data_IF_857256922842
#
_entry.id   IF_857256922842
#
_cell.length_a   1.000
_cell.length_b   1.000
_cell.length_c   1.000
_cell.angle_alpha   90.00
_cell.angle_beta   90.00
_cell.angle_gamma   90.00
#
_symmetry.space_group_name_H-M   'P 1'
#
loop_
_entity.id
_entity.type
_entity.pdbx_description
1 polymer ?
#
# COMPACT_ATOMS: atom_id res chain seq x y z
N UNK A 1 16.16 -12.85 29.32
CA UNK A 1 15.67 -13.81 28.40
C UNK A 1 14.99 -12.98 27.10
N UNK A 2 15.92 -12.32 26.27
CA UNK A 2 16.78 -12.57 26.03
C UNK A 2 17.71 -13.58 25.35
N UNK A 3 17.90 -13.68 23.82
CA UNK A 3 18.56 -14.69 23.09
C UNK A 3 17.62 -16.02 23.09
N UNK A 4 16.33 -15.87 22.17
CA UNK A 4 16.07 -16.98 21.49
C UNK A 4 15.03 -16.34 20.12
N UNK A 5 15.58 -15.17 19.61
CA UNK A 5 14.48 -14.98 18.19
C UNK A 5 15.15 -14.67 17.07
N UNK A 6 17.09 -15.45 17.00
CA UNK A 6 17.29 -15.79 16.18
C UNK A 6 18.02 -16.82 15.30
N UNK A 7 17.18 -17.63 15.03
CA UNK A 7 17.11 -18.72 14.55
C UNK A 7 16.61 -18.79 13.39
N UNK A 8 17.34 -18.89 12.30
CA UNK A 8 16.90 -18.97 10.18
C UNK A 8 16.16 -19.89 10.27
N UNK A 9 15.10 -20.09 9.66
CA UNK A 9 13.78 -20.76 9.19
C UNK A 9 13.89 -20.42 7.67
N UNK A 10 14.76 -21.03 6.76
CA UNK A 10 14.64 -20.82 5.31
C UNK A 10 14.62 -21.66 4.30
N UNK A 11 13.24 -21.34 3.53
CA UNK A 11 13.65 -21.92 2.03
C UNK A 11 13.12 -22.88 1.62
N UNK A 12 12.22 -22.73 0.61
CA UNK A 12 11.97 -23.70 -0.31
C UNK A 12 11.35 -24.99 -0.12
N UNK A 13 9.97 -25.16 -1.19
CA UNK A 13 9.45 -26.39 -1.84
C UNK A 13 7.92 -26.06 -2.26
N UNK A 14 8.43 -25.33 -4.33
CA UNK A 14 7.12 -25.35 -4.84
C UNK A 14 7.94 -25.00 -6.18
N UNK A 15 8.09 -23.69 -6.25
CA UNK A 15 8.67 -22.70 -6.92
C UNK A 15 9.89 -23.32 -7.83
N UNK A 16 10.58 -24.06 -7.08
CA UNK A 16 11.91 -24.40 -7.49
C UNK A 16 11.60 -25.46 -8.63
N UNK A 17 10.57 -26.17 -8.86
CA UNK A 17 10.35 -26.90 -9.97
C UNK A 17 10.15 -26.73 -11.69
N UNK A 18 9.88 -25.50 -11.68
CA UNK A 18 9.77 -24.70 -12.75
C UNK A 18 11.41 -24.07 -13.22
N UNK A 19 11.94 -23.46 -12.42
CA UNK A 19 13.17 -22.73 -12.42
C UNK A 19 14.56 -24.17 -12.23
N UNK A 20 14.17 -24.97 -12.35
CA UNK A 20 15.58 -26.10 -12.61
C UNK A 20 15.53 -26.74 -13.46
N UNK A 21 13.85 -26.87 -14.30
CA UNK A 21 14.51 -27.33 -15.43
C UNK A 21 14.76 -26.79 -16.17
N UNK A 22 15.50 -25.73 -16.02
CA UNK A 22 15.87 -24.12 -16.89
C UNK A 22 17.57 -24.20 -16.39
N UNK A 23 17.96 -24.84 -15.58
CA UNK A 23 19.39 -24.75 -15.04
C UNK A 23 19.81 -23.43 -14.44
N UNK A 24 19.18 -22.22 -14.08
CA UNK A 24 19.54 -21.24 -13.19
C UNK A 24 19.51 -21.48 -11.73
N UNK A 25 20.32 -20.48 -11.14
CA UNK A 25 20.74 -20.44 -9.68
C UNK A 25 19.99 -19.43 -9.77
N UNK A 26 19.28 -19.35 -8.58
CA UNK A 26 18.08 -18.40 -7.21
C UNK A 26 18.66 -17.64 -6.01
N UNK A 27 19.15 -16.53 -6.03
CA UNK A 27 19.96 -16.53 -4.46
C UNK A 27 18.35 -15.27 -4.09
N UNK A 28 18.04 -16.09 -2.67
CA UNK A 28 17.12 -15.84 -2.06
C UNK A 28 17.75 -14.73 -0.59
N UNK A 29 18.27 -13.15 -0.89
CA UNK A 29 18.23 -12.71 0.34
C UNK A 29 16.94 -12.00 0.41
N UNK A 30 16.61 -12.00 2.23
CA UNK A 30 15.90 -11.13 2.12
C UNK A 30 14.17 -11.73 2.49
N UNK A 31 14.21 -12.36 2.88
CA UNK A 31 12.83 -12.51 3.69
C UNK A 31 12.19 -12.10 4.88
N UNK A 32 11.41 -10.77 5.55
CA UNK A 32 11.43 -10.39 6.39
C UNK A 32 10.03 -11.36 7.01
N UNK A 33 9.96 -11.69 8.40
CA UNK A 33 8.60 -12.31 8.57
C UNK A 33 7.73 -11.19 9.04
N UNK A 34 6.12 -11.47 8.40
CA UNK A 34 5.25 -11.07 8.81
C UNK A 34 4.37 -11.89 9.38
N UNK A 35 3.18 -11.52 9.91
CA UNK A 35 2.56 -12.57 11.07
C UNK A 35 1.81 -13.54 10.12
N UNK A 36 1.37 -14.77 10.97
CA UNK A 36 0.42 -15.68 10.70
C UNK A 36 -0.68 -15.55 9.83
N UNK A 37 -0.74 -15.59 8.62
CA UNK A 37 -2.29 -15.23 7.69
C UNK A 37 -2.03 -13.86 6.74
N UNK A 38 -0.27 -13.67 6.71
CA UNK A 38 0.69 -12.73 5.97
C UNK A 38 0.56 -13.46 4.08
N UNK A 39 0.26 -12.80 3.21
CA UNK A 39 0.54 -12.73 1.57
C UNK A 39 2.20 -12.85 1.51
N UNK A 40 2.25 -13.81 0.44
CA UNK A 40 3.74 -14.30 -0.14
C UNK A 40 3.61 -13.72 -1.71
N UNK A 41 4.10 -12.29 -1.93
CA UNK A 41 4.30 -12.18 -2.98
C UNK A 41 5.29 -12.13 -3.63
N UNK A 42 5.86 -12.93 -4.70
CA UNK A 42 7.32 -12.84 -5.79
C UNK A 42 6.79 -12.31 -7.00
N UNK A 43 7.94 -12.02 -7.86
CA UNK A 43 7.80 -11.38 -9.05
C UNK A 43 7.66 -12.71 -10.01
N UNK A 44 6.37 -12.60 -10.44
CA UNK A 44 6.21 -13.72 -11.96
C UNK A 44 5.94 -14.98 -11.40
N UNK A 45 5.30 -14.72 -10.06
CA UNK A 45 4.59 -16.19 -9.22
C UNK A 45 3.26 -15.46 -9.08
N UNK A 46 2.30 -15.76 -9.00
CA UNK A 46 1.22 -15.43 -8.00
C UNK A 46 0.88 -16.64 -7.02
N UNK A 47 1.17 -16.29 -6.22
CA UNK A 47 1.07 -17.24 -4.88
C UNK A 47 0.16 -16.79 -3.90
N UNK A 48 -0.42 -17.38 -3.45
CA UNK A 48 -1.69 -17.65 -2.35
C UNK A 48 -1.04 -18.09 -1.58
N UNK A 49 -0.50 -17.67 0.30
CA UNK A 49 0.11 -18.56 1.12
C UNK A 49 -1.30 -18.18 2.46
N UNK A 50 -0.71 -19.42 2.99
CA UNK A 50 -1.47 -19.25 4.41
C UNK A 50 -0.54 -20.08 5.49
N UNK A 51 -0.09 -19.30 6.24
CA UNK A 51 0.53 -19.98 7.67
C UNK A 51 0.12 -20.07 9.18
N UNK A 52 -0.52 -21.25 9.34
CA UNK A 52 -0.52 -21.64 10.77
C UNK A 52 0.49 -20.80 12.30
N UNK A 53 -0.18 -21.08 13.53
CA UNK A 53 0.73 -20.89 14.61
C UNK A 53 1.80 -21.82 14.78
N UNK A 54 1.46 -23.16 14.29
CA UNK A 54 2.36 -24.40 14.37
C UNK A 54 3.66 -24.17 13.34
N UNK A 55 3.53 -23.50 12.69
CA UNK A 55 4.44 -23.10 11.47
C UNK A 55 3.99 -24.39 10.21
N UNK A 56 2.64 -25.00 10.17
CA UNK A 56 2.00 -25.35 8.99
C UNK A 56 1.94 -24.39 8.09
N UNK A 57 1.90 -24.31 6.75
CA UNK A 57 1.44 -23.98 6.16
C UNK A 57 1.30 -24.41 4.83
N UNK A 58 0.35 -23.29 4.12
CA UNK A 58 -0.39 -23.99 2.53
C UNK A 58 -0.18 -22.68 1.36
N UNK A 59 0.06 -23.20 0.31
CA UNK A 59 0.79 -22.49 -0.58
C UNK A 59 -0.22 -22.57 -2.15
N UNK A 60 -1.21 -22.30 -2.74
CA UNK A 60 -1.39 -22.21 -3.73
C UNK A 60 -0.72 -21.11 -4.98
N UNK A 61 -0.01 -21.82 -5.80
CA UNK A 61 0.84 -21.36 -6.52
C UNK A 61 0.36 -21.62 -7.98
N UNK A 62 0.25 -20.23 -8.49
CA UNK A 62 -0.44 -20.05 -10.32
C UNK A 62 1.01 -19.83 -11.07
N UNK A 63 1.65 -20.95 -12.02
CA UNK A 63 2.55 -21.01 -12.48
C UNK A 63 2.64 -20.06 -14.26
N UNK A 64 2.85 -19.14 -14.22
CA UNK A 64 2.73 -18.05 -15.31
C UNK A 64 3.58 -18.69 -16.75
N UNK A 65 2.81 -18.98 -17.52
CA UNK A 65 2.75 -19.58 -18.95
C UNK A 65 2.32 -20.95 -18.90
N UNK A 66 1.75 -21.47 -17.71
CA UNK A 66 1.22 -22.75 -17.72
C UNK A 66 0.15 -22.71 -17.51
N UNK A 67 -0.43 -23.77 -18.10
CA UNK A 67 -1.49 -24.67 -17.64
C UNK A 67 -2.76 -24.85 -16.65
N UNK A 68 -1.55 -25.04 -15.54
CA UNK A 68 -1.94 -25.71 -14.18
C UNK A 68 -1.44 -25.13 -13.00
N UNK A 69 -2.82 -24.80 -11.84
CA UNK A 69 -2.74 -24.58 -10.93
C UNK A 69 -2.31 -25.35 -9.75
N UNK A 70 -1.33 -25.46 -8.74
CA UNK A 70 -0.71 -26.10 -8.21
C UNK A 70 -1.25 -25.76 -6.71
N UNK A 71 -1.88 -26.76 -5.99
CA UNK A 71 -1.43 -26.31 -4.29
C UNK A 71 -0.43 -27.39 -3.56
N UNK A 72 -0.31 -26.60 -2.28
CA UNK A 72 0.29 -27.48 -1.69
C UNK A 72 0.74 -27.40 -0.32
N UNK A 73 0.69 -28.30 1.24
CA UNK A 73 0.87 -27.51 2.24
C UNK A 73 2.08 -28.67 2.32
N UNK A 74 2.43 -27.71 3.68
CA UNK A 74 3.30 -28.26 4.80
C UNK A 74 2.90 -28.61 6.20
N UNK A 75 2.80 -29.57 6.71
CA UNK A 75 2.42 -29.91 8.13
C UNK A 75 3.45 -30.70 8.82
N UNK A 76 3.36 -31.36 10.12
CA UNK A 76 3.97 -31.75 11.08
C UNK A 76 3.96 -33.11 10.88
N UNK A 77 5.13 -33.69 10.64
CA UNK A 77 5.11 -35.22 9.92
C UNK A 77 7.25 -35.64 10.25
N UNK A 78 6.90 -37.05 10.59
CA UNK A 78 8.20 -37.44 10.03
C UNK A 78 8.54 -38.32 8.97
N UNK A 79 7.46 -39.22 8.10
CA UNK A 79 7.41 -39.90 7.31
C UNK A 79 5.98 -39.56 6.61
N UNK A 80 6.15 -39.98 5.05
CA UNK A 80 5.10 -39.74 4.23
C UNK A 80 3.45 -40.63 4.36
N UNK A 81 2.76 -40.07 3.54
CA UNK A 81 1.76 -40.62 4.08
C UNK A 81 1.91 -41.40 2.52
N UNK A 82 1.35 -42.46 1.82
CA UNK A 82 0.85 -42.99 0.32
C UNK A 82 -0.46 -42.49 -0.39
N UNK A 83 -1.12 -41.56 0.77
CA UNK A 83 -2.31 -40.90 0.52
C UNK A 83 -2.99 -39.37 1.82
N UNK A 84 -3.50 -38.79 0.86
CA UNK A 84 -4.15 -37.56 1.75
C UNK A 84 -5.28 -37.32 1.36
N UNK A 85 -6.20 -36.76 2.45
CA UNK A 85 -7.38 -36.55 2.50
C UNK A 85 -7.77 -34.99 2.50
N UNK A 86 -7.53 -34.36 1.18
CA UNK A 86 -8.42 -32.93 1.05
C UNK A 86 -10.15 -32.45 1.31
N UNK A 87 -10.05 -31.54 2.25
CA UNK A 87 -11.53 -31.34 1.78
C UNK A 87 -12.47 -29.68 2.50
N UNK A 88 -12.37 -29.75 1.78
CA UNK A 88 -13.03 -28.09 1.34
C UNK A 88 -14.22 -27.66 2.19
N UNK A 89 -14.22 -26.77 3.06
CA UNK A 89 -15.42 -26.38 4.02
C UNK A 89 -16.00 -25.30 3.34
N UNK A 90 -17.25 -25.04 2.69
CA UNK A 90 -18.52 -23.90 1.97
C UNK A 90 -18.39 -23.13 3.35
N UNK A 91 -18.91 -22.00 2.83
CA UNK A 91 -19.31 -20.72 3.91
C UNK A 91 -20.84 -21.21 4.51
N UNK A 92 -21.86 -21.64 3.62
CA UNK A 92 -22.70 -22.58 4.47
C UNK A 92 -22.24 -23.80 5.68
N UNK A 93 -21.72 -24.27 5.31
CA UNK A 93 -21.07 -25.64 6.14
C UNK A 93 -20.94 -26.76 5.33
N UNK A 94 -21.53 -26.95 4.02
CA UNK A 94 -21.13 -28.23 3.37
C UNK A 94 -19.95 -28.47 3.45
N UNK A 95 -19.64 -29.91 2.74
CA UNK A 95 -18.00 -29.87 3.06
C UNK A 95 -17.97 -30.87 1.51
N UNK A 96 -16.92 -30.93 1.40
CA UNK A 96 -16.66 -31.48 -0.25
C UNK A 96 -15.30 -32.66 0.22
N UNK A 97 -15.11 -33.36 0.17
CA UNK A 97 -13.78 -34.07 0.38
C UNK A 97 -13.22 -35.34 -0.83
N UNK A 98 -11.90 -35.60 -1.02
CA UNK A 98 -11.39 -36.11 -1.37
C UNK A 98 -10.24 -36.93 -1.31
N UNK A 99 -9.73 -37.82 -1.78
CA UNK A 99 -8.36 -38.46 -1.68
C UNK A 99 -7.56 -38.88 -2.38
N UNK A 100 -6.48 -37.56 -2.54
CA UNK A 100 -5.58 -37.81 -3.15
C UNK A 100 -4.47 -38.72 -3.33
N UNK A 101 -3.95 -39.44 -3.93
CA UNK A 101 -3.43 -40.46 -4.40
C UNK A 101 -2.34 -40.81 -5.27
N UNK A 102 -1.17 -41.57 -5.13
CA UNK A 102 -0.50 -42.14 -6.41
C UNK A 102 0.62 -40.65 -7.09
N UNK A 103 0.59 -40.67 -8.22
CA UNK A 103 1.42 -39.82 -9.02
C UNK A 103 0.31 -38.47 -9.36
N UNK A 104 -0.48 -38.21 -8.67
CA UNK A 104 -1.27 -36.99 -8.25
C UNK A 104 -0.93 -36.38 -7.18
N UNK A 105 0.05 -37.17 -5.97
CA UNK A 105 0.41 -36.58 -4.86
C UNK A 105 1.95 -36.74 -5.24
N UNK A 106 2.52 -35.17 -5.06
CA UNK A 106 3.71 -34.96 -4.84
C UNK A 106 3.73 -34.84 -3.34
N UNK A 107 5.05 -35.07 -2.68
CA UNK A 107 5.31 -35.63 -1.27
C UNK A 107 6.98 -35.12 -1.44
N UNK A 108 7.48 -34.54 -0.45
CA UNK A 108 8.44 -33.61 -0.37
C UNK A 108 9.05 -33.74 0.94
N UNK A 109 10.47 -34.13 1.82
CA UNK A 109 10.60 -33.54 2.63
C UNK A 109 10.86 -32.08 3.08
N UNK A 110 10.27 -31.61 4.05
CA UNK A 110 10.59 -29.89 4.04
C UNK A 110 11.79 -29.65 4.97
N UNK A 111 12.45 -28.52 4.69
CA UNK A 111 13.33 -28.29 4.91
C UNK A 111 13.79 -27.81 6.43
N UNK A 112 12.68 -27.67 7.29
CA UNK A 112 12.57 -27.73 8.56
C UNK A 112 12.25 -29.28 8.84
N UNK A 113 12.95 -29.56 10.37
CA UNK A 113 12.83 -30.85 11.27
C UNK A 113 11.09 -31.34 11.39
N UNK A 114 10.77 -31.89 11.06
CA UNK A 114 9.77 -33.32 11.24
C UNK A 114 8.34 -32.11 10.93
N UNK A 115 9.22 -31.92 9.71
CA UNK A 115 7.61 -31.11 8.47
C UNK A 115 7.86 -31.78 6.93
N UNK A 116 6.65 -32.14 6.15
CA UNK A 116 6.35 -32.98 5.12
C UNK A 116 5.47 -32.37 4.25
N UNK A 117 5.88 -32.30 3.17
CA UNK A 117 5.29 -31.16 1.74
C UNK A 117 4.61 -32.68 1.60
N UNK A 118 3.06 -32.13 1.13
CA UNK A 118 2.26 -33.21 0.12
C UNK A 118 1.75 -31.46 -1.30
N UNK A 119 1.92 -31.89 -2.15
CA UNK A 119 1.48 -30.95 -3.41
C UNK A 119 0.60 -31.97 -4.61
N UNK A 120 -0.35 -31.26 -4.96
CA UNK A 120 -1.18 -31.51 -6.28
C UNK A 120 -1.59 -30.26 -7.11
N UNK A 121 -1.81 -31.05 -8.37
CA UNK A 121 -2.60 -29.73 -9.78
C UNK A 121 -4.14 -29.89 -9.03
N UNK A 122 -4.24 -28.78 -9.58
CA UNK A 122 -5.94 -28.24 -9.45
C UNK A 122 -6.21 -28.19 -10.86
N UNK A 123 -7.25 -28.69 -11.46
CA UNK A 123 -7.82 -28.56 -12.52
C UNK A 123 -9.21 -27.34 -12.59
N UNK A 124 -9.30 -26.43 -13.66
CA UNK A 124 -10.25 -24.91 -13.59
C UNK A 124 -11.24 -24.90 -12.67
N UNK A 125 -12.04 -26.38 -12.64
CA UNK A 125 -13.42 -26.50 -11.80
C UNK A 125 -12.42 -26.21 -10.10
N UNK A 126 -11.69 -27.06 -9.99
CA UNK A 126 -10.86 -27.58 -8.57
C UNK A 126 -10.34 -26.28 -8.22
N UNK A 127 -10.40 -25.02 -8.86
CA UNK A 127 -10.16 -23.99 -8.45
C UNK A 127 -10.77 -23.01 -8.44
N UNK A 128 -12.20 -23.01 -8.77
CA UNK A 128 -13.49 -22.37 -8.62
C UNK A 128 -13.98 -23.08 -7.27
N UNK A 129 -14.05 -24.01 -7.16
CA UNK A 129 -14.34 -24.77 -5.94
C UNK A 129 -13.38 -24.31 -4.45
N UNK A 130 -12.02 -24.13 -4.76
CA UNK A 130 -11.17 -23.43 -3.88
C UNK A 130 -11.42 -21.99 -3.56
N UNK A 131 -11.64 -21.49 -4.35
CA UNK A 131 -11.94 -19.76 -4.37
C UNK A 131 -13.38 -19.95 -3.25
N UNK A 132 -14.58 -20.88 -3.51
CA UNK A 132 -15.76 -20.83 -3.06
C UNK A 132 -15.78 -21.22 -1.42
N UNK A 133 -14.76 -21.97 -1.51
CA UNK A 133 -14.39 -22.74 -0.23
C UNK A 133 -13.99 -21.46 1.10
N UNK A 134 -14.50 -21.98 2.46
CA UNK A 134 -14.30 -20.64 4.05
C UNK A 134 -13.08 -21.38 4.28
N UNK A 135 -12.87 -22.92 4.19
CA UNK A 135 -11.91 -23.58 5.09
C UNK A 135 -10.98 -24.80 3.42
N UNK A 136 -9.66 -24.69 3.87
CA UNK A 136 -9.13 -25.65 3.60
C UNK A 136 -8.72 -27.19 4.20
N UNK A 137 -9.01 -28.33 4.53
CA UNK A 137 -8.76 -29.44 5.44
C UNK A 137 -7.51 -30.33 4.92
N UNK A 138 -6.05 -30.17 4.92
CA UNK A 138 -5.14 -31.29 4.89
C UNK A 138 -5.01 -32.30 5.58
N UNK A 139 -5.26 -33.64 5.47
CA UNK A 139 -5.16 -34.62 6.53
C UNK A 139 -4.27 -35.90 5.90
N UNK A 140 -3.00 -36.35 6.50
CA UNK A 140 -2.01 -37.03 5.97
C UNK A 140 -2.20 -38.02 7.46
N UNK A 141 -2.49 -39.46 7.70
CA UNK A 141 -2.82 -39.74 8.37
C UNK A 141 -3.71 -39.76 9.79
N UNK A 142 -2.89 -39.73 10.61
CA UNK A 142 -3.37 -38.70 12.12
C UNK A 142 -3.31 -37.20 12.16
N UNK A 143 -1.93 -37.01 11.33
CA UNK A 143 -1.86 -35.33 10.99
C UNK A 143 -2.88 -34.78 10.07
N UNK A 144 -3.63 -33.66 10.96
CA UNK A 144 -4.20 -33.13 10.24
C UNK A 144 -4.04 -31.09 10.11
N UNK A 145 -4.13 -30.32 9.23
CA UNK A 145 -3.86 -28.83 9.27
C UNK A 145 -5.20 -28.00 8.65
N UNK A 146 -5.53 -27.47 9.12
CA UNK A 146 -7.10 -26.61 8.74
C UNK A 146 -6.44 -24.95 7.72
N UNK A 147 -6.88 -24.82 6.93
CA UNK A 147 -5.98 -22.88 6.60
C UNK A 147 -7.29 -22.15 5.76
N UNK A 148 -7.76 -21.44 6.27
CA UNK A 148 -8.74 -20.14 6.53
C UNK A 148 -8.35 -19.92 4.77
N UNK A 149 -9.08 -19.85 3.88
CA UNK A 149 -9.27 -19.53 2.29
C UNK A 149 -9.38 -18.36 1.70
N UNK A 150 -9.70 -17.76 2.91
CA UNK A 150 -10.34 -15.72 2.66
C UNK A 150 -9.63 -15.06 1.95
N UNK A 151 -8.08 -15.02 2.19
CA UNK A 151 -7.42 -14.38 1.42
C UNK A 151 -6.65 -15.12 0.03
N UNK A 152 -6.72 -16.31 -0.11
CA UNK A 152 -6.40 -16.83 -1.05
C UNK A 152 -7.30 -16.58 -2.18
N UNK A 153 -8.56 -16.84 -2.28
CA UNK A 153 -9.32 -16.29 -3.49
C UNK A 153 -9.15 -14.84 -4.47
N UNK A 154 -8.52 -13.86 -3.44
CA UNK A 154 -8.12 -12.95 -4.48
C UNK A 154 -6.88 -12.99 -5.09
N UNK A 155 -5.99 -13.26 -3.99
CA UNK A 155 -4.57 -13.87 -5.09
C UNK A 155 -4.72 -14.84 -6.39
N UNK A 156 -5.96 -15.68 -6.63
CA UNK A 156 -6.01 -16.52 -7.44
C UNK A 156 -7.06 -15.44 -8.57
N UNK A 157 -7.43 -14.66 -8.41
CA UNK A 157 -8.29 -13.75 -9.16
C UNK A 157 -7.10 -13.03 -9.65
N UNK A 158 -6.45 -12.38 -9.18
CA UNK A 158 -5.55 -11.59 -9.41
C UNK A 158 -4.57 -12.43 -10.38
N UNK A 159 -4.24 -13.43 -10.19
CA UNK A 159 -3.00 -14.46 -10.65
C UNK A 159 -4.06 -14.66 -12.30
N UNK A 160 -4.89 -15.00 -12.18
CA UNK A 160 -5.76 -15.21 -13.85
C UNK A 160 -6.42 -14.23 -14.44
N UNK A 161 -6.13 -13.63 -13.96
CA UNK A 161 -6.57 -11.72 -14.93
C UNK A 161 -5.01 -11.44 -15.28
N UNK A 162 -3.93 -11.43 -14.55
CA UNK A 162 -2.24 -11.50 -15.60
C UNK A 162 -2.28 -12.30 -15.87
N UNK A 163 -2.83 -14.06 -16.01
CA UNK A 163 -2.40 -14.51 -17.34
C UNK A 163 -3.32 -14.36 -18.60
N UNK A 164 -4.49 -13.99 -18.21
CA UNK A 164 -5.46 -13.31 -19.76
C UNK A 164 -4.29 -12.10 -20.55
N UNK A 165 -3.83 -11.01 -19.55
CA UNK A 165 -3.17 -10.11 -19.84
C UNK A 165 -1.94 -10.31 -20.74
N UNK A 166 -1.43 -11.13 -20.08
CA UNK A 166 -0.17 -11.72 -20.57
C UNK A 166 -0.23 -12.34 -22.34
N UNK A 167 -1.24 -12.51 -22.35
CA UNK A 167 -1.96 -12.92 -24.01
C UNK A 167 -1.54 -11.58 -25.17
N UNK A 168 -2.15 -10.26 -24.46
CA UNK A 168 -2.41 -8.93 -25.44
C UNK A 168 -1.87 -8.51 -26.13
N UNK A 169 -0.23 -8.42 -25.73
CA UNK A 169 1.07 -7.76 -26.65
C UNK A 169 1.21 -6.51 -26.24
N UNK A 170 2.05 -5.45 -26.94
CA UNK A 170 2.45 -4.32 -26.24
C UNK A 170 1.31 -3.21 -26.38
N UNK A 171 0.46 -3.17 -27.36
CA UNK A 171 -0.37 -1.63 -27.41
C UNK A 171 -1.12 -2.04 -26.45
N UNK A 172 -1.61 -3.17 -25.83
CA UNK A 172 -2.43 -3.57 -24.90
C UNK A 172 -1.91 -3.45 -23.45
N UNK A 173 -0.62 -3.32 -23.16
CA UNK A 173 0.04 -2.75 -22.32
C UNK A 173 0.26 -1.27 -21.86
N UNK A 174 0.16 -0.48 -23.03
CA UNK A 174 0.69 1.25 -22.65
C UNK A 174 -1.32 1.28 -22.52
N UNK A 175 -2.08 0.96 -23.02
CA UNK A 175 -3.38 1.44 -22.44
C UNK A 175 -3.68 1.14 -21.00
N UNK A 176 -3.29 0.00 -20.57
CA UNK A 176 -3.33 -0.18 -19.22
C UNK A 176 -2.56 1.05 -18.27
N UNK A 177 -1.51 0.69 -18.50
CA UNK A 177 -0.14 2.06 -17.64
C UNK A 177 -1.27 3.20 -18.30
N UNK A 178 -1.65 3.88 -18.93
CA UNK A 178 -2.60 5.35 -19.41
C UNK A 178 -3.84 4.96 -18.15
N UNK A 179 -4.46 3.65 -18.32
CA UNK A 179 -5.78 3.30 -17.30
C UNK A 179 -5.17 3.81 -15.82
N UNK A 180 -3.75 3.29 -15.64
CA UNK A 180 -3.53 2.75 -13.96
C UNK A 180 -3.38 4.68 -13.57
N UNK A 181 -2.48 5.41 -14.46
CA UNK A 181 -2.07 6.57 -14.13
C UNK A 181 -3.43 7.27 -13.84
N UNK A 182 -4.18 7.51 -14.99
CA UNK A 182 -5.35 7.70 -14.83
C UNK A 182 -6.33 7.86 -13.94
N UNK A 183 -5.81 6.79 -13.39
CA UNK A 183 -7.04 5.92 -11.76
C UNK A 183 -6.17 6.81 -10.48
N UNK A 184 -4.94 6.60 -10.29
CA UNK A 184 -4.26 6.19 -9.30
C UNK A 184 -3.14 7.09 -9.09
N UNK A 185 -2.43 8.21 -10.44
CA UNK A 185 -1.42 8.69 -9.76
C UNK A 185 -1.85 10.10 -8.92
N UNK A 186 -0.84 10.12 -8.35
CA UNK A 186 -0.70 11.34 -7.53
C UNK A 186 -0.36 12.51 -7.29
N UNK A 187 -1.66 13.82 -7.30
CA UNK A 187 -1.31 14.83 -8.21
C UNK A 187 -0.66 15.71 -7.70
N UNK A 188 0.96 15.27 -6.67
CA UNK A 188 2.01 15.92 -6.54
C UNK A 188 3.28 15.30 -7.04
N UNK A 189 3.05 14.08 -7.40
CA UNK A 189 4.26 13.68 -7.54
C UNK A 189 4.73 14.00 -8.95
N UNK A 190 6.07 14.38 -8.77
CA UNK A 190 6.79 15.07 -9.57
C UNK A 190 7.32 14.12 -10.79
N UNK A 191 7.22 12.58 -10.99
CA UNK A 191 7.32 11.43 -12.08
C UNK A 191 6.14 11.09 -12.61
N UNK A 192 4.97 11.54 -12.19
CA UNK A 192 3.83 11.79 -13.11
C UNK A 192 3.63 12.25 -14.40
N UNK A 193 2.92 11.15 -15.55
CA UNK A 193 3.05 11.79 -16.96
C UNK A 193 1.81 12.27 -16.66
N UNK A 194 1.08 12.33 -15.86
CA UNK A 194 -0.74 12.77 -16.53
C UNK A 194 -1.04 13.58 -14.93
N UNK A 195 -1.95 14.45 -14.70
CA UNK A 195 -3.03 14.70 -13.52
C UNK A 195 -3.14 13.92 -12.50
N UNK A 196 -2.50 14.20 -11.69
CA UNK A 196 -2.94 12.98 -10.68
C UNK A 196 -4.55 13.13 -9.89
N UNK A 197 -4.89 12.23 -9.42
CA UNK A 197 -6.46 11.78 -8.60
C UNK A 197 -6.15 12.03 -6.75
N UNK A 198 -7.12 12.94 -6.91
CA UNK A 198 -6.91 13.25 -4.93
C UNK A 198 -7.39 12.12 -4.33
N UNK A 199 -6.92 11.90 -3.36
CA UNK A 199 -6.59 10.82 -2.40
C UNK A 199 -8.40 10.62 -2.02
N UNK A 200 -9.32 11.79 -1.80
CA UNK A 200 -10.41 11.82 -1.78
C UNK A 200 -11.71 11.41 -2.86
N UNK A 201 -11.07 11.78 -4.50
CA UNK A 201 -11.64 11.15 -5.39
C UNK A 201 -11.00 9.82 -5.97
N UNK A 202 -10.37 9.55 -5.71
CA UNK A 202 -10.13 7.72 -6.05
C UNK A 202 -10.99 7.07 -5.48
N UNK A 203 -11.52 6.12 -6.74
CA UNK A 203 -12.41 4.84 -6.88
C UNK A 203 -11.19 3.49 -6.34
N UNK A 204 -10.94 3.10 -5.26
CA UNK A 204 -10.65 2.10 -4.87
C UNK A 204 -10.17 1.11 -5.96
N UNK A 205 -11.21 0.44 -6.20
CA UNK A 205 -11.98 -0.51 -7.05
C UNK A 205 -11.49 -0.24 -8.44
N UNK A 206 -11.68 0.43 -9.44
CA UNK A 206 -11.25 1.21 -10.14
C UNK A 206 -9.76 1.22 -10.50
N UNK A 207 -8.89 1.85 -9.43
CA UNK A 207 -7.68 2.10 -9.31
C UNK A 207 -6.91 0.88 -9.49
N UNK A 208 -6.73 0.04 -8.66
CA UNK A 208 -7.02 -1.38 -8.27
C UNK A 208 -6.89 -2.21 -8.49
N UNK A 209 -7.65 -2.11 -10.26
CA UNK A 209 -8.35 -2.87 -11.27
C UNK A 209 -7.43 -2.63 -12.44
N UNK A 210 -7.35 -1.17 -12.99
CA UNK A 210 -6.65 -0.84 -13.68
C UNK A 210 -4.78 -1.06 -13.07
N UNK A 211 -4.57 -0.65 -12.10
CA UNK A 211 -3.30 -0.58 -11.76
C UNK A 211 -2.45 -2.32 -11.96
N UNK A 212 -3.50 -3.16 -11.18
CA UNK A 212 -3.13 -4.54 -11.43
C UNK A 212 -2.77 -5.09 -12.84
N UNK A 213 -3.77 -4.44 -14.05
CA UNK A 213 -3.68 -4.99 -15.03
C UNK A 213 -2.52 -4.10 -15.51
N UNK A 214 -1.74 -3.15 -15.36
CA UNK A 214 -0.75 -2.47 -15.75
C UNK A 214 0.98 -2.99 -14.94
N UNK A 215 0.16 -3.23 -14.24
CA UNK A 215 1.62 -4.45 -12.64
C UNK A 215 1.72 -5.51 -13.78
N UNK A 216 0.95 -5.91 -14.18
CA UNK A 216 0.68 -7.82 -14.65
C UNK A 216 1.46 -7.64 -15.98
N UNK A 217 1.63 -6.59 -16.98
CA UNK A 217 2.30 -6.19 -18.07
C UNK A 217 3.23 -6.48 -18.74
N UNK A 218 4.49 -6.90 -17.96
CA UNK A 218 5.64 -7.01 -17.75
C UNK A 218 6.54 -6.17 -17.19
N UNK A 219 7.67 -5.53 -17.24
CA UNK A 219 8.70 -5.02 -16.60
C UNK A 219 7.86 -3.49 -15.77
N UNK A 220 7.72 -4.02 -14.40
CA UNK A 220 7.07 -3.11 -13.90
C UNK A 220 7.80 -1.78 -13.62
N UNK A 221 7.28 -0.58 -14.08
CA UNK A 221 7.44 0.70 -13.60
C UNK A 221 7.48 0.89 -12.50
N UNK A 222 8.37 1.90 -11.84
CA UNK A 222 8.40 2.59 -10.29
C UNK A 222 7.18 2.81 -10.03
N UNK A 223 6.81 4.09 -10.91
CA UNK A 223 5.60 4.65 -10.88
C UNK A 223 4.23 3.68 -10.35
N UNK A 224 3.97 2.71 -11.74
CA UNK A 224 3.27 1.70 -11.60
C UNK A 224 3.00 0.92 -10.07
N UNK A 225 4.20 0.63 -9.91
CA UNK A 225 4.62 -0.09 -8.47
C UNK A 225 3.86 0.62 -7.61
N UNK A 226 4.00 2.11 -7.35
CA UNK A 226 3.51 3.34 -5.97
C UNK A 226 2.11 3.50 -6.53
N UNK A 227 1.34 3.72 -8.04
CA UNK A 227 0.39 3.65 -8.29
C UNK A 227 -0.52 2.42 -7.56
N UNK A 228 -0.18 1.69 -7.89
CA UNK A 228 -1.02 0.13 -7.56
C UNK A 228 -0.76 0.14 -5.43
N UNK A 229 0.57 0.72 -5.00
CA UNK A 229 0.76 0.64 -3.46
C UNK A 229 -0.38 1.52 -3.02
N UNK A 230 -0.56 2.68 -3.73
CA UNK A 230 -1.59 3.86 -3.36
C UNK A 230 -3.10 2.96 -3.54
N UNK A 231 -3.52 2.89 -4.66
CA UNK A 231 -4.92 2.20 -5.17
C UNK A 231 -5.59 0.94 -3.65
N UNK A 232 -3.86 0.19 -3.62
CA UNK A 232 -4.35 -0.44 -2.22
C UNK A 232 -4.63 0.00 -0.87
N UNK A 233 -3.79 0.74 -0.82
CA UNK A 233 -4.18 1.86 0.83
C UNK A 233 -5.92 2.33 0.72
N UNK A 234 -6.07 2.87 -0.25
CA UNK A 234 -7.29 3.47 -0.35
C UNK A 234 -8.68 2.58 -0.23
N UNK A 235 -8.03 1.21 -0.84
CA UNK A 235 -8.63 0.23 -0.41
C UNK A 235 -8.83 -0.52 1.29
N UNK A 236 -7.78 -0.38 1.52
CA UNK A 236 -8.02 -0.65 3.50
C UNK A 236 -7.65 -2.14 3.17
N UNK A 237 -5.88 -2.24 2.20
CA UNK A 237 -5.66 -3.31 1.46
C UNK A 237 -3.67 -3.29 2.20
N UNK A 238 -3.46 -4.25 2.99
CA UNK A 238 -2.17 -4.66 3.19
C UNK A 238 -1.27 -4.91 2.54
N UNK A 239 -1.11 -5.04 1.18
CA UNK A 239 -0.80 -5.19 -0.01
C UNK A 239 0.16 -3.99 -0.23
N UNK A 240 -0.88 -2.60 -0.20
CA UNK A 240 -0.07 -1.89 0.15
C UNK A 240 1.64 -1.32 0.80
N UNK A 241 1.41 -2.09 2.03
CA UNK A 241 3.03 -1.99 2.67
C UNK A 241 4.19 -1.81 1.29
N UNK A 242 3.83 -3.34 1.58
CA UNK A 242 5.01 -4.42 0.02
C UNK A 242 5.17 -3.28 -0.83
N UNK A 243 4.13 -2.69 -1.21
CA UNK A 243 4.20 -1.92 -2.89
C UNK A 243 4.95 -0.78 -2.66
N UNK A 244 4.88 -0.64 -1.24
CA UNK A 244 4.85 1.26 -1.24
C UNK A 244 6.39 1.14 -0.56
N UNK A 245 7.22 0.01 -0.10
CA UNK A 245 8.37 -0.23 0.48
C UNK A 245 9.07 -0.69 -0.41
N UNK A 246 8.94 -1.59 -1.69
CA UNK A 246 9.47 -1.56 -2.96
C UNK A 246 9.61 -0.75 -3.25
N UNK A 247 8.35 0.16 -4.19
CA UNK A 247 8.63 1.29 -5.11
C UNK A 247 9.87 2.47 -4.20
N UNK A 248 9.86 2.73 -3.08
CA UNK A 248 10.81 3.65 -1.85
C UNK A 248 11.94 2.93 -1.99
N UNK A 249 12.33 2.04 -1.50
CA UNK A 249 13.33 1.45 -1.19
C UNK A 249 14.43 0.84 -2.38
N UNK A 250 13.50 0.04 -3.16
CA UNK A 250 14.41 -0.78 -3.92
C UNK A 250 14.14 0.20 -5.14
N UNK A 251 13.51 0.89 -5.72
CA UNK A 251 13.14 1.46 -6.98
C UNK A 251 13.85 3.36 -6.98
N UNK A 252 13.77 3.99 -5.84
CA UNK A 252 14.36 4.78 -5.28
C UNK A 252 13.45 6.14 -6.01
N UNK A 253 11.75 5.44 -5.67
CA UNK A 253 10.65 6.38 -6.52
C UNK A 253 10.18 7.42 -5.55
N UNK A 254 10.46 8.68 -5.82
CA UNK A 254 10.54 10.04 -4.31
C UNK A 254 9.50 10.07 -3.69
N UNK A 255 8.22 9.94 -4.31
CA UNK A 255 7.02 10.25 -3.48
C UNK A 255 6.65 8.92 -2.61
N UNK A 256 6.74 7.80 -2.66
CA UNK A 256 6.86 6.32 -2.33
C UNK A 256 7.30 6.49 -0.74
N UNK A 257 8.21 7.36 -0.78
CA UNK A 257 8.80 7.59 1.16
C UNK A 257 8.08 8.11 1.44
N UNK A 258 7.13 9.45 1.26
CA UNK A 258 6.10 10.03 1.96
C UNK A 258 4.97 8.88 2.26
N UNK A 259 4.61 7.94 1.16
CA UNK A 259 3.46 7.43 1.51
C UNK A 259 3.98 6.20 2.39
N UNK A 260 5.01 5.50 2.52
CA UNK A 260 5.41 4.54 3.53
C UNK A 260 5.33 5.41 4.61
N UNK A 261 6.01 6.56 4.72
CA UNK A 261 6.38 7.42 6.20
C UNK A 261 4.91 7.38 6.76
N UNK A 262 3.99 7.76 5.70
CA UNK A 262 2.65 7.94 6.63
C UNK A 262 2.16 6.71 7.12
N UNK A 263 2.40 5.40 6.08
CA UNK A 263 1.77 4.16 6.46
C UNK A 263 2.93 3.68 8.36
N UNK A 264 3.59 4.32 8.65
CA UNK A 264 4.83 3.79 9.78
C UNK A 264 4.23 4.76 10.62
N UNK A 265 3.52 6.19 10.30
CA UNK A 265 3.62 7.09 11.71
C UNK A 265 2.07 7.28 11.85
N UNK A 266 1.19 6.00 11.21
CA UNK A 266 -0.10 5.91 11.12
C UNK A 266 0.20 4.45 12.62
N UNK A 267 0.76 3.22 12.38
CA UNK A 267 0.74 2.05 12.24
C UNK A 267 -0.24 1.50 11.61
N UNK A 268 -0.71 2.05 10.35
CA UNK A 268 -1.31 1.29 9.12
C UNK A 268 -0.66 -0.01 8.53
N UNK A 269 -1.07 -1.14 8.96
CA UNK A 269 -0.34 -2.57 8.39
C UNK A 269 0.96 -2.89 8.91
N UNK A 270 1.37 -2.10 10.04
CA UNK A 270 2.71 -2.16 10.53
C UNK A 270 2.77 -1.52 12.19
N UNK A 271 3.77 -1.66 13.54
CA UNK A 271 3.42 -0.99 14.30
C UNK A 271 4.06 0.43 14.07
N UNK A 272 2.78 1.37 14.53
CA UNK A 272 3.67 2.48 14.83
C UNK A 272 4.78 2.64 14.73
N UNK A 273 6.06 3.45 14.19
CA UNK A 273 7.22 3.75 14.63
C UNK A 273 7.29 5.44 14.27
N UNK A 274 7.21 6.38 14.46
CA UNK A 274 7.63 7.56 14.21
C UNK A 274 9.37 7.77 13.53
N UNK A 275 10.59 6.78 14.48
CA UNK A 275 11.84 7.42 14.07
C UNK A 275 11.68 6.59 12.46
N UNK A 276 11.21 5.53 12.36
CA UNK A 276 11.62 5.05 10.66
C UNK A 276 10.72 5.92 9.73
N UNK A 277 9.10 6.67 10.03
CA UNK A 277 8.52 7.49 9.48
C UNK A 277 9.18 8.43 9.04
N UNK A 278 9.89 9.36 9.90
CA UNK A 278 11.07 10.70 10.21
C UNK A 278 12.34 10.34 8.96
N UNK A 279 12.73 9.40 9.19
CA UNK A 279 13.92 8.47 8.51
C UNK A 279 13.25 8.96 6.89
N UNK A 280 12.50 7.92 6.56
CA UNK A 280 11.60 8.34 5.10
C UNK A 280 11.38 8.90 4.70
N UNK A 281 10.93 10.07 5.46
CA UNK A 281 10.44 11.67 5.45
C UNK A 281 12.03 12.46 4.76
N UNK A 282 13.05 12.12 5.56
CA UNK A 282 14.02 12.60 5.18
C UNK A 282 14.64 12.49 3.97
N UNK A 283 14.39 11.19 3.47
CA UNK A 283 14.74 10.47 2.11
C UNK A 283 14.25 10.82 1.17
N UNK A 284 12.93 10.91 1.22
CA UNK A 284 11.88 11.47 0.56
C UNK A 284 12.37 12.83 0.08
N UNK A 285 12.60 13.85 0.87
CA UNK A 285 13.19 15.24 1.02
C UNK A 285 14.40 15.46 0.37
N UNK A 286 15.05 14.28 0.40
CA UNK A 286 16.67 14.55 -0.09
C UNK A 286 16.40 14.27 -1.73
N UNK A 287 15.30 13.19 -2.01
CA UNK A 287 15.24 13.15 -3.32
C UNK A 287 14.54 14.37 -4.23
N UNK A 288 13.93 15.39 -3.41
CA UNK A 288 13.53 16.56 -3.86
C UNK A 288 11.65 16.52 -3.99
N UNK A 289 10.94 15.15 -3.20
CA UNK A 289 9.96 15.14 -2.82
C UNK A 289 9.00 16.26 -1.97
N UNK A 290 8.48 17.01 -2.86
CA UNK A 290 7.77 18.52 -2.01
C UNK A 290 6.60 17.89 -1.20
N UNK A 291 6.29 16.82 -0.94
CA UNK A 291 4.94 15.98 -0.13
C UNK A 291 6.44 15.24 0.98
N UNK A 292 6.77 15.32 0.97
CA UNK A 292 7.81 14.55 1.69
C UNK A 292 8.27 15.68 2.74
N UNK A 293 9.02 16.61 1.93
CA UNK A 293 9.63 17.94 2.58
C UNK A 293 8.39 18.79 3.62
N UNK A 294 7.25 18.56 3.30
CA UNK A 294 6.04 19.39 3.95
C UNK A 294 5.59 18.44 4.94
N UNK A 295 5.21 17.23 5.29
CA UNK A 295 5.52 15.89 5.59
C UNK A 295 6.24 15.91 7.56
N UNK A 296 7.75 16.40 6.48
CA UNK A 296 8.86 16.05 7.40
C UNK A 296 8.78 17.54 8.23
N UNK A 297 8.33 18.24 7.61
CA UNK A 297 8.07 19.81 8.44
C UNK A 297 7.26 19.27 9.27
N UNK A 298 6.05 19.33 8.98
CA UNK A 298 4.88 18.85 10.18
C UNK A 298 5.77 18.24 11.45
N UNK A 299 5.66 16.71 11.08
CA UNK A 299 6.56 16.05 11.92
C UNK A 299 7.46 16.78 13.00
N UNK A 300 8.63 17.47 12.56
CA UNK A 300 9.33 18.42 13.02
C UNK A 300 8.61 19.11 14.01
N UNK A 301 7.56 19.86 13.54
CA UNK A 301 6.98 20.80 14.44
C UNK A 301 5.85 20.33 15.99
N UNK A 302 5.13 18.91 15.13
CA UNK A 302 4.05 18.25 15.96
C UNK A 302 4.67 17.74 17.21
N UNK A 303 6.24 16.94 17.23
CA UNK A 303 6.56 16.47 17.67
C UNK A 303 8.57 16.76 18.23
N UNK A 304 8.66 18.00 18.29
CA UNK A 304 9.64 18.88 18.35
C UNK A 304 10.58 18.56 19.77
N UNK A 305 11.55 18.37 19.93
CA UNK A 305 12.68 18.22 21.29
C UNK A 305 12.99 19.78 21.24
N UNK A 306 13.04 20.52 20.39
CA UNK A 306 13.32 21.62 21.13
C UNK A 306 13.54 23.04 19.84
N UNK A 307 14.25 24.45 19.80
CA UNK A 307 13.66 25.50 18.65
C UNK A 307 14.65 25.08 17.58
N UNK A 308 15.14 24.13 17.47
CA UNK A 308 15.98 23.68 16.00
C UNK A 308 15.53 22.40 15.35
N UNK A 309 13.92 22.27 16.03
CA UNK A 309 13.26 20.95 15.41
C UNK A 309 11.99 22.46 14.51
N UNK A 310 11.60 22.88 15.61
CA UNK A 310 10.74 23.59 15.03
C UNK A 310 11.21 24.83 13.49
N UNK A 311 12.73 25.60 13.90
CA UNK A 311 12.92 26.20 12.66
C UNK A 311 12.87 25.53 11.70
N UNK A 312 13.64 24.29 11.62
CA UNK A 312 14.06 23.24 10.81
C UNK A 312 12.17 23.01 9.82
N UNK A 313 11.35 23.02 10.42
CA UNK A 313 10.15 22.45 10.40
C UNK A 313 9.71 23.47 9.32
N UNK A 314 9.25 24.47 10.24
CA UNK A 314 9.52 25.90 8.92
C UNK A 314 9.65 25.85 7.99
N UNK A 315 11.44 25.85 7.70
CA UNK A 315 12.32 26.35 6.50
C UNK A 315 11.45 25.08 5.41
N UNK A 316 10.85 24.18 5.39
CA UNK A 316 10.76 23.33 5.01
C UNK A 316 8.79 23.39 4.76
N UNK A 317 8.73 23.99 5.47
CA UNK A 317 6.99 23.95 5.44
C UNK A 317 6.97 25.50 4.37
N UNK A 318 7.78 26.45 4.55
CA UNK A 318 8.27 27.22 3.48
C UNK A 318 8.32 26.89 2.60
N UNK A 319 9.72 25.69 1.62
CA UNK A 319 10.11 25.70 1.14
C UNK A 319 9.10 24.88 0.11
N UNK A 320 8.10 24.13 0.66
CA UNK A 320 6.78 23.25 0.35
C UNK A 320 6.00 24.51 -0.43
N UNK A 321 5.65 25.69 0.59
CA UNK A 321 4.83 26.14 0.34
C UNK A 321 5.03 27.41 -1.22
N UNK A 322 6.32 27.49 -1.22
CA UNK A 322 7.19 28.75 -2.19
C UNK A 322 7.04 27.62 -3.92
N UNK A 323 7.25 25.76 -3.19
CA UNK A 323 7.27 24.93 -4.36
C UNK A 323 5.22 24.44 -5.03
N UNK A 324 4.50 25.53 -4.52
CA UNK A 324 3.15 25.38 -4.83
C UNK A 324 2.22 24.55 -3.65
N UNK A 325 2.82 23.90 -2.89
CA UNK A 325 2.11 22.56 -2.51
C UNK A 325 1.25 23.16 -1.50
N UNK A 326 -0.24 23.00 -2.29
CA UNK A 326 -1.42 24.17 -1.29
C UNK A 326 -1.65 23.51 0.13
N UNK A 327 -1.57 22.51 0.46
CA UNK A 327 -1.29 22.17 2.19
C UNK A 327 -0.65 23.07 3.04
N UNK A 328 0.91 23.16 2.10
CA UNK A 328 1.76 24.13 2.97
C UNK A 328 1.60 25.33 2.78
N UNK A 329 0.86 25.61 1.64
CA UNK A 329 0.12 27.29 1.51
C UNK A 329 -0.24 27.81 2.76
N UNK A 330 -1.08 26.75 2.74
CA UNK A 330 -2.44 27.02 4.00
C UNK A 330 -1.38 27.47 5.18
N UNK A 331 -1.23 26.32 5.26
CA UNK A 331 -0.32 26.04 7.13
C UNK A 331 0.71 27.03 7.32
N UNK A 332 1.67 27.04 6.15
CA UNK A 332 2.57 28.34 6.26
C UNK A 332 1.90 29.55 6.67
N UNK A 333 0.92 29.81 5.78
CA UNK A 333 -0.17 31.25 5.31
C UNK A 333 -0.70 31.11 7.09
N UNK A 334 -1.30 30.82 7.49
CA UNK A 334 -1.92 30.88 8.69
C UNK A 334 -0.94 30.86 9.83
N UNK A 335 0.33 29.92 10.16
CA UNK A 335 1.28 30.59 10.85
C UNK A 335 1.75 31.59 10.66
N UNK A 336 1.90 32.48 9.39
CA UNK A 336 2.35 33.98 9.36
C UNK A 336 1.24 34.83 9.93
N UNK A 337 -0.06 34.67 9.96
CA UNK A 337 -1.40 35.10 10.76
C UNK A 337 -1.10 35.28 11.96
N UNK A 338 -0.37 34.08 12.94
CA UNK A 338 -0.81 34.11 13.93
C UNK A 338 0.42 34.04 14.65
N UNK A 339 1.39 34.32 13.94
CA UNK A 339 2.87 34.39 14.87
C UNK A 339 3.36 33.55 15.79
N UNK A 340 3.10 32.14 15.54
CA UNK A 340 3.15 30.96 16.62
C UNK A 340 4.08 30.41 16.80
N UNK A 341 4.63 30.26 15.34
CA UNK A 341 6.19 29.87 15.35
C UNK A 341 7.00 31.04 15.38
N UNK A 342 6.67 32.30 15.07
CA UNK A 342 7.65 32.94 14.76
C UNK A 342 7.06 34.55 14.65
N UNK A 343 8.29 35.28 14.42
CA UNK A 343 7.41 36.51 13.91
C UNK A 343 6.13 36.65 12.97
N UNK A 344 5.26 37.00 13.22
CA UNK A 344 4.26 37.32 11.90
C UNK A 344 4.29 37.72 10.92
N UNK A 345 3.66 37.35 9.44
CA UNK A 345 3.99 38.80 8.29
C UNK A 345 2.60 38.23 8.02
N UNK A 346 1.30 39.64 7.86
CA UNK A 346 0.34 39.01 7.18
C UNK A 346 0.49 39.85 6.04
N UNK A 347 1.23 40.10 5.32
CA UNK A 347 1.26 40.50 4.18
C UNK A 347 1.65 39.19 2.91
N UNK A 348 2.56 38.63 3.20
CA UNK A 348 3.03 37.58 2.80
C UNK A 348 2.40 36.24 3.25
N UNK A 349 1.12 36.28 4.39
CA UNK A 349 0.00 35.66 5.18
C UNK A 349 -0.61 35.45 4.04
N UNK A 350 -1.43 36.65 3.74
CA UNK A 350 -2.33 36.95 2.51
C UNK A 350 -1.60 36.33 0.99
N UNK A 351 -0.59 36.78 0.56
CA UNK A 351 -0.16 35.72 -0.34
C UNK A 351 -0.27 34.02 -0.61
N UNK A 352 0.42 33.72 0.53
CA UNK A 352 0.18 32.04 0.65
C UNK A 352 -1.34 32.00 0.49
N UNK A 353 -2.25 32.46 1.35
CA UNK A 353 -3.28 32.18 1.81
C UNK A 353 -4.55 32.33 0.28
N UNK A 354 -3.72 33.33 -0.39
CA UNK A 354 -4.87 33.29 -1.89
C UNK A 354 -4.22 32.38 -2.69
N UNK A 355 -3.26 31.87 -2.93
CA UNK A 355 -2.82 30.66 -3.69
C UNK A 355 -3.82 29.44 -3.02
N UNK A 356 -3.86 29.03 -1.85
CA UNK A 356 -4.29 28.16 -1.16
C UNK A 356 -5.97 28.32 -1.79
N UNK A 357 -6.50 29.07 -1.50
CA UNK A 357 -7.85 29.64 -1.65
C UNK A 357 -8.22 29.81 -3.14
N UNK A 358 -7.05 29.87 -4.09
CA UNK A 358 -7.57 29.62 -5.40
C UNK A 358 -7.80 28.33 -6.01
N UNK A 359 -7.25 27.23 -5.16
CA UNK A 359 -7.10 25.53 -5.46
C UNK A 359 -8.18 25.27 -4.66
N UNK A 360 -8.98 26.11 -4.06
CA UNK A 360 -10.34 25.60 -3.07
C UNK A 360 -10.39 25.08 -1.84
N UNK A 361 -9.19 25.29 -1.29
CA UNK A 361 -9.01 24.95 0.09
C UNK A 361 -9.93 26.29 0.75
N UNK A 362 -10.91 26.03 1.62
CA UNK A 362 -11.98 26.38 1.93
C UNK A 362 -11.77 27.01 3.42
N UNK A 363 -10.77 26.54 4.11
CA UNK A 363 -9.89 26.58 5.85
C UNK A 363 -8.79 28.52 4.90
N UNK A 364 -8.24 27.75 4.04
CA UNK A 364 -7.30 29.24 3.84
C UNK A 364 -7.87 30.52 3.37
N UNK A 365 -9.81 30.25 2.79
CA UNK A 365 -9.98 30.95 2.11
C UNK A 365 -10.95 31.57 3.07
N UNK A 366 -10.85 31.18 4.80
CA UNK A 366 -11.50 31.74 6.33
C UNK A 366 -10.32 32.36 7.07
N UNK A 367 -9.23 31.71 6.92
CA UNK A 367 -7.74 32.83 7.31
C UNK A 367 -7.51 33.66 6.39
N UNK A 368 -7.98 33.62 5.06
CA UNK A 368 -7.69 34.98 4.40
C UNK A 368 -8.90 35.99 4.95
N UNK A 369 -9.95 35.52 5.44
CA UNK A 369 -11.27 36.39 5.44
C UNK A 369 -10.88 37.06 6.90
N UNK A 370 -10.39 36.34 7.69
CA UNK A 370 -9.86 36.76 9.35
C UNK A 370 -8.94 37.94 8.73
N UNK A 371 -8.04 37.77 8.04
CA UNK A 371 -7.11 38.87 7.54
C UNK A 371 -7.33 40.15 7.40
N UNK A 372 -8.81 40.58 6.89
CA UNK A 372 -9.46 41.82 6.10
C UNK A 372 -10.52 42.68 7.61
N UNK A 373 -10.46 41.58 8.88
CA UNK A 373 -11.91 42.45 9.80
C UNK A 373 -11.03 43.39 10.79
N UNK A 374 -8.83 43.05 10.70
CA UNK A 374 -8.54 44.51 10.99
C UNK A 374 -7.62 44.32 12.69
N UNK A 375 -7.44 43.29 12.96
CA UNK A 375 -6.60 42.49 13.97
C UNK A 375 -5.18 41.89 13.42
N UNK A 376 -5.23 42.35 12.27
CA UNK A 376 -3.68 41.38 11.24
C UNK A 376 -3.09 41.96 10.99
N UNK A 377 -2.93 43.63 11.38
CA UNK A 377 -2.10 44.23 10.83
C UNK A 377 -2.43 45.25 9.65
N UNK A 378 -2.96 44.11 8.71
CA UNK A 378 -3.67 44.77 7.26
C UNK A 378 -4.67 45.65 7.13
N UNK A 379 -4.77 46.56 6.46
CA UNK A 379 -6.16 47.54 6.22
C UNK A 379 -7.26 46.77 5.91
N UNK A 380 -8.45 46.81 7.39
CA UNK A 380 -9.50 46.10 7.30
C UNK A 380 -10.11 46.50 5.84
N UNK A 381 -10.53 45.49 5.28
CA UNK A 381 -11.84 45.70 3.86
C UNK A 381 -13.02 44.97 4.07
N UNK A 382 -13.89 45.14 4.54
CA UNK A 382 -15.44 44.09 4.68
C UNK A 382 -15.56 43.64 3.32
N UNK A 383 -15.11 44.16 2.14
CA UNK A 383 -15.46 44.02 0.71
C UNK A 383 -15.17 42.32 0.27
N UNK A 384 -13.46 42.71 1.05
CA UNK A 384 -12.31 41.31 0.61
C UNK A 384 -12.96 40.40 1.75
N UNK A 385 -13.48 40.94 2.88
CA UNK A 385 -13.72 40.01 4.11
C UNK A 385 -14.94 38.85 3.74
N UNK A 386 -15.81 39.67 3.02
CA UNK A 386 -16.92 39.21 2.34
C UNK A 386 -17.50 38.37 1.95
N UNK A 387 -16.11 38.61 0.64
CA UNK A 387 -15.96 37.75 -0.43
C UNK A 387 -15.18 36.59 -0.27
N UNK A 388 -14.14 36.46 0.79
CA UNK A 388 -13.50 35.30 0.91
C UNK A 388 -14.37 34.58 2.22
N UNK A 389 -15.14 35.06 3.24
CA UNK A 389 -16.48 34.37 3.81
C UNK A 389 -17.00 33.31 2.97
N UNK A 390 -17.42 34.42 1.71
CA UNK A 390 -18.03 33.09 1.19
C UNK A 390 -17.67 32.36 0.13
N UNK A 391 -16.78 32.65 -0.28
CA UNK A 391 -15.35 31.38 -0.37
C UNK A 391 -15.91 30.22 0.14
N UNK A 392 -15.10 30.45 1.37
CA UNK A 392 -15.44 29.51 2.40
C UNK A 392 -16.49 29.03 2.82
N UNK A 393 -17.42 29.54 2.93
CA UNK A 393 -19.03 28.57 3.09
C UNK A 393 -19.17 27.66 1.92
N UNK A 394 -18.94 28.48 0.82
CA UNK A 394 -19.30 27.55 -0.46
C UNK A 394 -18.14 26.12 -0.18
N UNK A 395 -17.35 26.11 0.14
CA UNK A 395 -16.25 25.23 0.23
C UNK A 395 -16.66 24.46 1.13
N UNK A 396 -17.34 24.35 1.97
CA UNK A 396 -17.96 23.64 3.21
C UNK A 396 -17.33 23.92 4.39
N UNK A 397 -16.88 25.29 4.23
CA UNK A 397 -16.10 26.08 5.97
C UNK A 397 -17.11 26.36 7.19
N UNK A 398 -17.19 25.20 8.05
CA UNK A 398 -18.70 25.68 8.90
C UNK A 398 -18.61 26.93 9.71
N UNK A 399 -17.26 27.47 10.07
CA UNK A 399 -17.26 29.22 10.67
C UNK A 399 -17.78 29.73 9.79
N UNK A 400 -17.17 29.81 8.24
CA UNK A 400 -17.37 30.93 7.63
C UNK A 400 -19.21 30.87 7.25
N UNK A 401 -19.94 29.47 7.58
CA UNK A 401 -20.87 28.95 7.21
C UNK A 401 -21.70 29.68 8.09
N UNK A 402 -21.55 28.97 9.55
CA UNK A 402 -21.78 29.70 10.79
C UNK A 402 -21.72 31.55 10.89
N UNK A 403 -20.49 31.91 10.55
CA UNK A 403 -20.41 33.62 10.66
C UNK A 403 -21.72 34.25 9.09
N UNK A 404 -21.85 34.01 8.01
CA UNK A 404 -22.77 34.64 7.13
C UNK A 404 -24.36 34.08 8.24
N UNK A 405 -24.47 33.38 8.79
CA UNK A 405 -25.92 33.19 9.35
C UNK A 405 -26.37 34.23 10.19
N UNK A 406 -25.46 34.60 10.77
CA UNK A 406 -25.99 35.65 12.47
C UNK A 406 -25.69 37.27 11.41
N UNK A 407 -25.12 37.19 9.97
CA UNK A 407 -25.65 38.56 9.36
C UNK A 407 -26.79 38.70 8.66
#
# INVERSE_FOLDING_TARGET
MTHIVRIFCAVLALCAAARLAAGQEVVFEEWRYHQPGDLLYDEGVHTAGVILEDFSFAIMVLVAQGKHTAIGAVIPGTDFQDSVTSTLTMTDGSARTLTVTGDQLRRERAKAPDMVSYSFFLSDEDVELFQAARDWTLQAGDQKATFPLAGSRIAVDAAREAQKISAGGPEVRDEWIAACDAAAAHPYDGESPVPGVAWDDMDADTATTACLNAYAAGDVLPRIRFELGRAYDKGDDPRAFELLTKAARDDHYPIAYNALATLYGTGTYTIRDLAAAHELLEQGTALGDMVSGYSLGRMLIEHSTGPDDIERGRTLLMDAAEAGYPPAQRIYGQWLVDGTLGAGDPLQAKSFLEKAALTGDASAAFALAQLYIGESGLDPDPKAYLKYLKLAARGGNEAALEALSLD
#
